data_IF_827297240339
#
_entry.id   IF_827297240339
#
_cell.length_a   1.000
_cell.length_b   1.000
_cell.length_c   1.000
_cell.angle_alpha   90.00
_cell.angle_beta   90.00
_cell.angle_gamma   90.00
#
_symmetry.space_group_name_H-M   'P 1'
#
loop_
_entity.id
_entity.type
_entity.pdbx_description
1 polymer ?
#
# COMPACT_ATOMS: atom_id res chain seq x y z
N UNK A 1 46.05 15.06 -20.01
CA UNK A 1 45.12 14.46 -18.93
C UNK A 1 43.85 15.65 -19.10
N UNK A 2 42.73 15.19 -20.42
CA UNK A 2 41.69 16.02 -19.75
C UNK A 2 41.34 15.85 -18.78
N UNK A 3 40.28 17.25 -17.96
CA UNK A 3 39.73 16.90 -17.19
C UNK A 3 38.11 16.94 -17.57
N UNK A 4 38.04 15.28 -17.21
CA UNK A 4 35.82 15.03 -17.78
C UNK A 4 35.34 16.11 -17.26
N UNK A 5 34.90 17.01 -17.97
CA UNK A 5 34.05 18.37 -17.81
C UNK A 5 32.91 17.21 -17.10
N UNK A 6 32.24 17.37 -15.76
CA UNK A 6 31.24 16.83 -15.33
C UNK A 6 30.28 17.66 -16.27
N UNK A 7 29.33 16.71 -17.55
CA UNK A 7 28.79 17.20 -17.88
C UNK A 7 27.23 17.66 -16.98
N UNK A 8 26.66 18.67 -16.73
CA UNK A 8 25.71 18.87 -15.75
C UNK A 8 24.12 18.73 -16.64
N UNK A 9 24.07 16.90 -16.33
CA UNK A 9 22.91 16.65 -17.25
C UNK A 9 21.84 16.94 -16.25
N UNK A 10 20.49 17.58 -17.06
CA UNK A 10 19.58 18.17 -16.37
C UNK A 10 18.59 16.94 -16.10
N UNK A 11 18.26 16.32 -15.41
CA UNK A 11 18.08 15.26 -14.54
C UNK A 11 17.05 14.09 -14.64
N UNK A 12 16.53 14.25 -16.32
CA UNK A 12 15.68 13.68 -16.49
C UNK A 12 15.16 12.11 -16.70
N UNK A 13 17.07 11.49 -17.01
CA UNK A 13 17.76 10.91 -17.67
C UNK A 13 18.48 10.01 -16.83
N UNK A 14 19.09 10.67 -15.39
CA UNK A 14 20.58 10.36 -14.70
C UNK A 14 20.77 8.94 -14.84
N UNK A 15 19.97 8.34 -14.54
CA UNK A 15 20.11 6.57 -13.84
C UNK A 15 20.84 5.99 -15.69
N UNK A 16 20.21 6.22 -16.78
CA UNK A 16 20.22 5.70 -18.00
C UNK A 16 21.35 6.62 -18.14
N UNK A 17 21.65 7.72 -18.09
CA UNK A 17 23.26 8.43 -18.42
C UNK A 17 24.43 8.16 -17.75
N UNK A 18 23.86 7.39 -16.79
CA UNK A 18 24.80 7.11 -15.63
C UNK A 18 24.89 5.58 -16.23
N UNK A 19 24.43 4.29 -16.49
CA UNK A 19 24.31 3.47 -17.45
C UNK A 19 25.43 3.65 -18.35
N UNK A 20 25.14 4.51 -19.38
CA UNK A 20 25.91 4.61 -20.31
C UNK A 20 26.90 4.81 -20.57
N UNK A 21 27.38 5.62 -19.14
CA UNK A 21 28.99 6.48 -18.74
C UNK A 21 29.54 5.42 -18.37
N UNK A 22 28.88 4.18 -18.01
CA UNK A 22 29.78 3.14 -17.20
C UNK A 22 29.76 1.89 -17.81
N UNK A 23 29.13 1.84 -19.55
CA UNK A 23 28.89 1.11 -20.56
C UNK A 23 30.86 2.02 -21.42
N UNK A 24 30.58 2.97 -21.02
CA UNK A 24 31.49 3.86 -21.90
C UNK A 24 32.77 3.89 -21.28
N UNK A 25 33.20 3.46 -19.75
CA UNK A 25 34.32 2.90 -19.53
C UNK A 25 34.64 3.90 -18.10
N UNK A 26 33.42 4.50 -17.50
CA UNK A 26 33.15 5.08 -16.40
C UNK A 26 33.47 4.11 -15.26
N UNK A 27 34.00 4.20 -14.02
CA UNK A 27 34.60 3.97 -12.83
C UNK A 27 33.75 4.10 -11.53
N UNK A 28 33.62 5.43 -11.42
CA UNK A 28 33.19 5.82 -10.10
C UNK A 28 31.87 7.11 -10.90
N UNK A 29 31.04 6.47 -10.10
CA UNK A 29 29.00 7.17 -9.91
C UNK A 29 28.91 7.71 -8.76
N UNK A 30 28.43 8.87 -9.25
CA UNK A 30 28.16 9.83 -7.28
C UNK A 30 26.51 10.09 -8.02
N UNK A 31 25.65 9.75 -7.07
CA UNK A 31 24.23 10.05 -6.92
C UNK A 31 23.72 10.23 -5.61
N UNK A 32 22.36 9.98 -4.96
CA UNK A 32 21.98 10.35 -3.88
C UNK A 32 20.51 9.28 -3.74
N UNK A 33 20.32 8.92 -2.27
CA UNK A 33 19.01 8.28 -1.98
C UNK A 33 18.07 8.66 -2.55
N UNK A 34 17.03 8.09 -3.02
CA UNK A 34 15.90 8.80 -3.82
C UNK A 34 16.05 10.16 -4.99
N UNK A 35 17.36 9.82 -5.58
CA UNK A 35 17.91 10.80 -6.20
C UNK A 35 18.01 12.35 -5.93
N UNK A 36 17.32 12.74 -4.62
CA UNK A 36 17.55 13.80 -3.61
C UNK A 36 18.73 14.64 -4.39
N UNK A 37 17.92 16.20 -4.64
CA UNK A 37 19.06 17.07 -5.65
C UNK A 37 18.38 18.40 -5.64
N UNK A 38 18.73 19.33 -6.00
CA UNK A 38 18.54 20.56 -6.82
C UNK A 38 17.55 20.14 -8.10
N UNK A 39 16.32 20.99 -8.45
CA UNK A 39 16.09 20.90 -9.74
C UNK A 39 15.03 19.88 -9.32
N UNK A 40 15.68 18.84 -10.56
CA UNK A 40 14.87 17.92 -10.89
C UNK A 40 15.46 16.39 -10.16
N UNK A 41 16.39 16.85 -9.40
CA UNK A 41 17.37 15.66 -8.57
C UNK A 41 18.38 15.44 -8.97
N UNK A 42 19.38 14.28 -8.66
CA UNK A 42 20.82 13.91 -9.15
C UNK A 42 20.44 12.25 -9.53
N UNK A 43 21.27 11.35 -9.93
CA UNK A 43 21.35 9.95 -10.39
C UNK A 43 20.94 9.00 -9.05
N UNK A 44 20.00 8.13 -8.89
CA UNK A 44 18.88 7.39 -7.97
C UNK A 44 19.92 6.30 -7.38
N UNK A 45 20.38 6.68 -6.46
CA UNK A 45 21.21 5.48 -6.40
C UNK A 45 20.72 3.80 -5.37
N UNK A 46 18.79 4.43 -5.24
CA UNK A 46 18.49 3.16 -5.32
C UNK A 46 17.60 2.48 -6.50
N UNK A 47 17.75 3.18 -7.57
CA UNK A 47 17.69 2.29 -8.59
C UNK A 47 19.31 1.65 -9.52
N UNK A 48 20.10 2.57 -9.21
CA UNK A 48 21.13 2.01 -9.91
C UNK A 48 22.00 0.76 -9.35
N UNK A 49 21.99 1.17 -7.97
CA UNK A 49 22.98 0.08 -6.98
C UNK A 49 22.25 -1.39 -7.57
N UNK A 50 20.83 -1.93 -7.25
CA UNK A 50 20.50 -2.89 -7.47
C UNK A 50 20.55 -3.12 -8.81
N UNK A 51 20.40 -2.22 -10.19
CA UNK A 51 20.53 -2.72 -11.55
C UNK A 51 21.55 -3.02 -12.32
N UNK A 52 23.20 -2.50 -11.04
CA UNK A 52 24.50 -3.07 -11.04
C UNK A 52 24.39 -4.29 -10.73
N UNK A 53 23.87 -5.04 -9.73
CA UNK A 53 24.09 -5.71 -8.51
C UNK A 53 23.17 -6.92 -9.56
N UNK A 54 22.10 -6.78 -10.25
CA UNK A 54 21.61 -7.87 -10.26
C UNK A 54 21.41 -8.16 -12.27
N UNK A 55 21.23 -7.02 -12.98
CA UNK A 55 21.27 -6.88 -14.09
C UNK A 55 22.44 -7.87 -14.82
N UNK A 56 21.75 -8.72 -15.70
CA UNK A 56 23.49 -9.67 -16.32
C UNK A 56 24.39 -8.81 -17.01
N UNK A 57 23.82 -7.65 -17.51
CA UNK A 57 25.04 -7.02 -18.58
C UNK A 57 26.23 -6.36 -17.34
N UNK A 58 25.36 -6.65 -15.86
CA UNK A 58 26.17 -5.40 -14.79
C UNK A 58 26.72 -6.13 -13.78
N UNK A 59 26.04 -7.52 -13.38
CA UNK A 59 26.59 -8.49 -12.92
C UNK A 59 27.96 -9.35 -12.72
N UNK A 60 28.75 -9.50 -11.43
CA UNK A 60 29.94 -9.94 -11.46
C UNK A 60 31.32 -9.45 -12.26
N UNK A 61 30.87 -8.35 -12.89
CA UNK A 61 31.65 -7.16 -13.42
C UNK A 61 32.31 -6.15 -12.87
N UNK A 62 31.73 -5.59 -11.89
CA UNK A 62 31.88 -4.45 -11.12
C UNK A 62 31.92 -5.12 -9.36
N UNK A 63 33.11 -4.44 -9.02
CA UNK A 63 33.03 -5.12 -7.15
C UNK A 63 32.45 -3.82 -6.78
N UNK A 64 30.98 -3.28 -6.09
CA UNK A 64 30.10 -2.51 -5.42
C UNK A 64 30.43 -1.65 -3.92
N UNK A 65 31.35 -2.79 -3.77
CA UNK A 65 31.77 -2.55 -2.33
C UNK A 65 30.38 -2.84 -1.02
N UNK A 66 29.37 -3.13 -1.78
CA UNK A 66 28.16 -3.37 -0.81
C UNK A 66 27.79 -4.99 -1.62
N UNK A 67 27.60 -5.45 -0.41
CA UNK A 67 27.16 -7.06 -0.82
C UNK A 67 25.97 -6.58 -0.97
N UNK A 68 25.38 -8.13 -1.64
CA UNK A 68 24.06 -8.54 -1.91
C UNK A 68 22.79 -8.51 -0.84
N UNK A 69 23.31 -8.31 0.64
CA UNK A 69 22.64 -9.02 1.51
C UNK A 69 22.24 -7.36 2.62
N UNK A 70 23.24 -6.29 2.15
CA UNK A 70 23.28 -4.58 2.16
C UNK A 70 22.06 -4.49 1.48
N UNK A 71 21.81 -4.84 -0.28
CA UNK A 71 20.94 -4.35 -0.60
C UNK A 71 19.41 -4.68 -0.15
N UNK A 72 19.07 -5.31 0.56
CA UNK A 72 17.36 -5.74 1.08
C UNK A 72 17.43 -4.54 1.89
N UNK A 73 18.01 -4.15 2.63
CA UNK A 73 17.71 -2.20 3.62
C UNK A 73 17.00 -1.38 2.51
N UNK A 74 17.54 -1.52 1.10
CA UNK A 74 17.22 -0.41 0.06
C UNK A 74 15.75 0.34 0.34
N UNK A 75 14.40 -0.56 0.07
CA UNK A 75 13.50 -0.28 0.70
C UNK A 75 12.90 0.41 1.86
N UNK A 76 13.74 -0.05 2.69
CA UNK A 76 13.83 0.37 4.21
C UNK A 76 14.26 2.29 4.14
N UNK A 77 15.86 2.02 3.90
CA UNK A 77 16.21 3.32 3.50
C UNK A 77 15.49 4.53 2.33
N UNK A 78 14.62 4.07 1.65
CA UNK A 78 14.38 4.90 0.60
C UNK A 78 12.96 5.48 1.75
N UNK A 79 12.44 4.73 2.55
CA UNK A 79 11.31 4.63 2.84
C UNK A 79 11.70 5.92 4.24
N UNK A 80 12.94 5.64 5.01
CA UNK A 80 13.19 6.53 6.03
C UNK A 80 13.51 8.08 5.70
N UNK A 81 14.02 8.10 4.53
CA UNK A 81 14.75 9.24 4.13
C UNK A 81 13.37 9.73 3.54
N UNK A 82 12.39 9.47 3.05
CA UNK A 82 11.29 10.52 2.51
C UNK A 82 10.08 10.71 4.18
N UNK A 83 10.37 9.62 5.12
CA UNK A 83 9.75 10.20 6.43
C UNK A 83 10.48 11.44 6.77
N UNK A 84 12.09 11.19 7.39
CA UNK A 84 13.02 12.71 7.42
C UNK A 84 12.40 13.64 6.90
N UNK A 85 12.03 13.64 5.38
CA UNK A 85 11.68 14.92 4.56
C UNK A 85 10.42 15.07 4.70
N UNK A 86 9.57 14.11 5.62
CA UNK A 86 8.15 14.78 5.57
C UNK A 86 7.66 14.55 4.17
N UNK A 87 7.98 13.57 3.26
CA UNK A 87 7.72 13.33 1.67
C UNK A 87 6.41 12.18 1.60
N UNK A 88 5.79 11.92 0.47
CA UNK A 88 5.05 10.86 0.50
C UNK A 88 6.19 9.98 -0.31
N UNK A 89 6.31 8.55 0.01
CA UNK A 89 7.10 7.91 -0.73
C UNK A 89 6.30 7.49 -2.20
N UNK A 90 7.34 7.89 -3.33
CA UNK A 90 7.33 7.94 -4.62
C UNK A 90 6.26 5.69 -4.20
N UNK A 91 5.69 5.59 -4.86
CA UNK A 91 4.71 4.18 -5.09
C UNK A 91 4.98 3.28 -6.16
N UNK A 92 5.40 3.99 -7.10
CA UNK A 92 6.03 3.50 -8.53
C UNK A 92 7.44 3.65 -8.81
N UNK A 93 8.26 3.91 -7.91
CA UNK A 93 9.70 4.05 -7.62
C UNK A 93 10.36 2.65 -8.52
N UNK A 94 11.15 2.51 -8.67
CA UNK A 94 11.68 1.36 -9.18
C UNK A 94 12.52 0.40 -8.56
N UNK A 95 12.17 -1.00 -8.30
CA UNK A 95 12.90 -1.75 -6.50
C UNK A 95 12.33 -1.29 -5.71
N UNK A 96 11.98 -0.10 -4.98
CA UNK A 96 11.85 -0.19 -3.44
C UNK A 96 10.11 0.61 -3.37
N UNK A 97 9.54 0.78 -4.70
CA UNK A 97 7.80 1.44 -4.78
C UNK A 97 6.79 0.49 -4.05
N UNK A 98 6.21 0.45 -3.62
CA UNK A 98 4.82 -0.42 -2.98
C UNK A 98 4.01 -0.70 -4.36
N UNK A 99 4.28 -0.35 -5.35
CA UNK A 99 3.87 -1.06 -6.79
C UNK A 99 4.62 -1.81 -7.45
N UNK A 100 5.84 -1.45 -7.30
CA UNK A 100 7.10 -2.21 -8.09
C UNK A 100 6.86 -3.52 -8.32
N UNK A 101 6.44 -4.22 -7.67
CA UNK A 101 6.21 -5.44 -7.69
C UNK A 101 4.96 -5.91 -7.37
N UNK A 102 4.05 -4.76 -8.04
CA UNK A 102 2.34 -4.94 -7.56
C UNK A 102 1.67 -5.63 -8.63
N UNK A 103 1.12 -6.81 -9.16
CA UNK A 103 0.35 -7.42 -9.86
C UNK A 103 -1.31 -7.46 -9.76
N UNK A 104 -2.07 -6.73 -10.89
CA UNK A 104 -3.45 -6.48 -10.89
C UNK A 104 -4.63 -7.46 -11.84
N UNK A 105 -3.73 -7.80 -12.71
CA UNK A 105 -4.15 -8.70 -13.69
C UNK A 105 -4.30 -10.28 -13.86
N UNK A 106 -5.53 -10.30 -13.58
CA UNK A 106 -5.37 -11.88 -13.49
C UNK A 106 -4.44 -13.11 -14.04
N UNK A 107 -3.98 -12.86 -15.53
CA UNK A 107 -3.37 -13.31 -16.17
C UNK A 107 -1.82 -13.30 -15.99
N UNK A 108 -1.45 -12.04 -15.21
CA UNK A 108 -0.08 -11.78 -14.67
C UNK A 108 -0.21 -12.29 -13.45
N UNK A 109 -1.21 -12.30 -12.70
CA UNK A 109 -1.05 -13.21 -11.08
C UNK A 109 -0.85 -14.88 -11.63
N UNK A 110 -1.35 -14.96 -12.81
CA UNK A 110 -1.59 -16.60 -12.44
C UNK A 110 -0.44 -17.03 -12.89
N UNK A 111 0.11 -16.19 -13.80
CA UNK A 111 1.89 -16.29 -15.02
C UNK A 111 2.75 -16.70 -13.49
N UNK A 112 2.51 -15.35 -12.74
CA UNK A 112 3.70 -14.92 -11.82
C UNK A 112 3.67 -16.18 -10.28
N UNK A 113 2.26 -16.51 -10.44
CA UNK A 113 1.99 -17.66 -9.63
C UNK A 113 2.59 -19.33 -9.62
N UNK A 114 2.83 -19.42 -11.05
CA UNK A 114 3.35 -20.60 -11.57
C UNK A 114 4.99 -20.15 -11.79
N UNK A 115 5.83 -18.69 -12.18
CA UNK A 115 6.93 -18.79 -12.02
C UNK A 115 6.85 -17.12 -12.30
N UNK A 116 7.62 -17.18 -10.99
CA UNK A 116 7.75 -15.55 -10.88
C UNK A 116 8.19 -14.39 -11.90
N UNK A 117 9.47 -15.47 -12.43
CA UNK A 117 10.46 -14.43 -13.77
C UNK A 117 10.00 -14.46 -14.63
N UNK A 118 8.68 -14.22 -14.65
CA UNK A 118 7.62 -14.31 -16.20
C UNK A 118 7.40 -12.82 -16.39
N UNK A 119 7.18 -12.22 -14.96
CA UNK A 119 6.84 -11.01 -15.28
C UNK A 119 8.06 -9.90 -13.93
N UNK A 120 8.79 -10.67 -13.45
CA UNK A 120 9.93 -9.87 -12.07
C UNK A 120 11.09 -10.32 -13.02
N UNK A 121 11.98 -9.14 -12.54
CA UNK A 121 13.25 -9.00 -13.26
C UNK A 121 14.06 -9.93 -12.01
N UNK A 122 13.56 -9.33 -10.77
CA UNK A 122 14.63 -10.32 -9.85
C UNK A 122 13.75 -10.20 -8.48
N UNK A 123 13.79 -10.72 -7.42
CA UNK A 123 12.91 -11.15 -6.44
C UNK A 123 13.18 -10.34 -5.59
N UNK A 124 11.71 -9.80 -5.30
CA UNK A 124 11.60 -7.95 -3.90
C UNK A 124 12.57 -8.41 -3.13
N UNK A 125 12.56 -9.28 -2.41
CA UNK A 125 13.19 -9.40 -0.76
C UNK A 125 14.49 -9.22 -1.06
N UNK A 126 15.05 -9.40 -2.25
CA UNK A 126 16.78 -8.74 -2.75
C UNK A 126 16.83 -7.28 -2.57
N UNK A 127 15.71 -6.17 -2.72
CA UNK A 127 15.28 -5.09 -1.87
C UNK A 127 14.90 -4.64 -0.66
N UNK A 128 14.68 -5.62 -0.05
CA UNK A 128 13.69 -5.25 1.20
C UNK A 128 11.97 -4.76 0.31
N UNK A 129 11.82 -5.26 -0.67
CA UNK A 129 10.54 -5.29 -1.05
C UNK A 129 9.69 -6.74 -1.24
N UNK A 130 8.15 -6.61 -1.43
CA UNK A 130 7.05 -7.76 -1.21
C UNK A 130 6.49 -7.37 -2.54
N UNK A 131 6.01 -9.03 -3.21
CA UNK A 131 4.96 -8.67 -4.11
C UNK A 131 3.92 -8.70 -3.42
N UNK A 132 2.81 -7.84 -4.23
CA UNK A 132 1.58 -7.48 -4.01
C UNK A 132 0.74 -8.08 -4.89
N UNK A 133 -0.24 -8.52 -4.11
CA UNK A 133 -1.65 -9.13 -5.56
C UNK A 133 -2.72 -8.13 -4.76
N UNK A 134 -2.82 -7.17 -6.24
CA UNK A 134 -4.09 -6.21 -6.22
C UNK A 134 -5.35 -6.84 -6.40
N UNK A 135 -6.26 -6.60 -6.10
CA UNK A 135 -7.58 -6.92 -5.86
C UNK A 135 -8.10 -5.86 -6.32
N UNK A 136 -8.73 -5.74 -7.84
CA UNK A 136 -9.58 -4.74 -8.53
C UNK A 136 -10.67 -5.66 -9.41
N UNK A 137 -11.97 -4.44 -9.97
CA UNK A 137 -12.44 -4.73 -10.99
C UNK A 137 -11.81 -5.47 -11.94
N UNK A 138 -10.87 -5.49 -12.13
CA UNK A 138 -9.99 -6.63 -13.31
C UNK A 138 -9.41 -7.33 -12.60
N UNK A 139 -9.99 -8.16 -11.56
CA UNK A 139 -8.80 -9.32 -10.71
C UNK A 139 -10.02 -10.25 -11.33
N UNK A 140 -9.20 -11.67 -11.70
CA UNK A 140 -10.13 -12.75 -11.57
C UNK A 140 -10.15 -13.77 -10.56
N UNK A 141 -10.46 -14.96 -10.98
CA UNK A 141 -10.74 -15.70 -9.53
C UNK A 141 -9.12 -15.69 -8.97
N UNK A 142 -8.22 -16.13 -9.90
CA UNK A 142 -6.43 -16.39 -9.35
C UNK A 142 -6.21 -15.24 -8.21
N UNK A 143 -6.71 -14.25 -8.58
CA UNK A 143 -6.93 -13.01 -7.88
C UNK A 143 -6.92 -13.33 -6.02
N UNK A 144 -7.98 -13.91 -6.13
CA UNK A 144 -9.20 -13.54 -4.80
C UNK A 144 -8.52 -15.23 -4.48
N UNK A 145 -8.16 -16.14 -4.99
CA UNK A 145 -7.35 -17.02 -4.01
C UNK A 145 -6.16 -16.65 -3.62
N UNK A 146 -4.80 -16.36 -4.57
CA UNK A 146 -3.91 -15.74 -4.06
C UNK A 146 -3.88 -15.01 -2.80
N UNK A 147 -4.96 -14.11 -2.82
CA UNK A 147 -4.58 -12.81 -1.79
C UNK A 147 -5.78 -13.56 -0.35
N UNK A 148 -6.63 -14.44 -0.76
CA UNK A 148 -7.21 -15.02 0.63
C UNK A 148 -5.93 -16.38 1.55
N UNK A 149 -5.49 -16.51 0.42
CA UNK A 149 -4.40 -17.75 1.06
C UNK A 149 -3.28 -16.63 1.71
N UNK A 150 -2.81 -15.62 1.10
CA UNK A 150 -2.01 -14.91 1.81
C UNK A 150 -2.73 -13.98 2.87
N UNK A 151 -4.15 -13.65 2.87
CA UNK A 151 -4.21 -13.56 4.30
C UNK A 151 -4.80 -14.82 5.69
N UNK A 152 -4.20 -15.92 5.23
CA UNK A 152 -4.43 -17.00 5.57
C UNK A 152 -5.98 -17.39 6.11
N UNK A 153 -7.01 -17.29 4.89
CA UNK A 153 -8.21 -17.19 5.47
C UNK A 153 -8.66 -18.81 4.27
N UNK A 154 -8.73 -19.74 4.99
CA UNK A 154 -9.22 -21.11 3.86
C UNK A 154 -10.56 -20.87 3.85
N UNK A 155 -10.70 -20.80 2.80
CA UNK A 155 -12.21 -20.61 1.87
C UNK A 155 -12.12 -22.19 0.95
N UNK A 156 -13.45 -22.65 0.88
CA UNK A 156 -13.66 -23.80 0.32
C UNK A 156 -13.38 -23.38 -1.37
N UNK A 157 -13.19 -24.21 -2.14
CA UNK A 157 -12.35 -23.65 -3.32
C UNK A 157 -13.65 -23.38 -4.41
N UNK A 158 -14.87 -24.01 -3.82
CA UNK A 158 -16.22 -24.09 -4.50
C UNK A 158 -16.38 -22.66 -5.42
N UNK A 159 -16.28 -22.95 -6.35
CA UNK A 159 -15.75 -22.17 -7.84
C UNK A 159 -17.49 -20.76 -7.56
N UNK A 160 -18.61 -21.33 -6.62
CA UNK A 160 -19.77 -20.25 -6.58
C UNK A 160 -19.68 -19.23 -5.15
N UNK A 161 -18.50 -19.40 -4.53
CA UNK A 161 -18.44 -18.44 -3.23
C UNK A 161 -17.25 -17.38 -4.00
N UNK A 162 -16.21 -18.40 -4.56
CA UNK A 162 -15.32 -17.14 -5.29
C UNK A 162 -15.87 -16.12 -6.20
N UNK A 163 -16.95 -16.64 -6.69
CA UNK A 163 -17.66 -15.74 -7.69
C UNK A 163 -18.39 -14.71 -6.94
N UNK A 164 -18.59 -14.97 -5.96
CA UNK A 164 -19.62 -14.08 -4.88
C UNK A 164 -18.73 -13.31 -4.01
N UNK A 165 -17.61 -13.95 -3.93
CA UNK A 165 -16.19 -12.47 -3.22
C UNK A 165 -15.93 -11.49 -4.27
N UNK A 166 -15.67 -11.98 -5.66
CA UNK A 166 -15.30 -11.12 -6.83
C UNK A 166 -16.51 -10.34 -7.76
N UNK A 167 -17.53 -11.13 -7.47
CA UNK A 167 -18.68 -9.57 -7.78
C UNK A 167 -19.21 -8.63 -6.64
N UNK A 168 -19.06 -9.05 -5.58
CA UNK A 168 -18.79 -7.94 -4.37
C UNK A 168 -17.90 -7.06 -4.41
N UNK A 169 -16.72 -7.17 -4.86
CA UNK A 169 -15.36 -6.51 -4.74
C UNK A 169 -16.00 -5.97 -5.75
N UNK A 170 -15.97 -6.24 -7.09
CA UNK A 170 -16.48 -5.19 -8.13
C UNK A 170 -17.57 -4.22 -7.82
N UNK A 171 -18.44 -4.88 -7.38
CA UNK A 171 -19.93 -3.50 -7.20
C UNK A 171 -19.35 -2.92 -5.82
N UNK A 172 -18.45 -2.70 -5.02
CA UNK A 172 -17.61 -1.74 -4.28
C UNK A 172 -17.22 -0.68 -5.19
N UNK A 173 -16.02 -1.65 -5.65
CA UNK A 173 -15.03 -0.74 -6.54
C UNK A 173 -15.98 0.04 -7.30
N UNK A 174 -16.73 -0.46 -8.32
CA UNK A 174 -18.13 0.16 -8.74
C UNK A 174 -18.51 1.81 -8.04
N UNK A 175 -18.86 1.55 -6.44
CA UNK A 175 -19.20 2.28 -5.76
C UNK A 175 -18.34 3.42 -5.23
N UNK A 176 -16.95 3.17 -5.96
CA UNK A 176 -15.88 4.41 -5.57
C UNK A 176 -14.70 3.40 -4.35
N UNK A 177 -15.16 2.17 -4.05
CA UNK A 177 -13.96 1.94 -3.00
C UNK A 177 -13.06 1.39 -3.81
N UNK A 178 -11.66 1.10 -2.66
CA UNK A 178 -10.58 0.52 -3.81
C UNK A 178 -9.76 -0.43 -2.51
N UNK A 179 -9.75 -1.62 -2.84
CA UNK A 179 -9.02 -2.26 -2.06
C UNK A 179 -7.62 -2.41 -1.93
N UNK A 180 -6.94 -1.66 -2.98
CA UNK A 180 -5.14 -1.09 -2.90
C UNK A 180 -5.11 -0.99 -1.48
N UNK A 181 -3.85 -1.90 -1.12
CA UNK A 181 -3.32 -1.87 0.19
C UNK A 181 -4.18 -1.68 1.31
N UNK A 182 -5.64 -2.00 1.10
CA UNK A 182 -6.54 -1.78 2.11
C UNK A 182 -7.08 -3.80 2.28
N UNK A 183 -5.73 -4.19 2.79
CA UNK A 183 -6.16 -5.60 3.06
C UNK A 183 -7.38 -6.22 4.32
N UNK A 184 -7.61 -5.20 5.01
CA UNK A 184 -7.89 -6.17 6.06
C UNK A 184 -9.44 -5.44 6.04
N UNK A 185 -9.95 -4.17 4.96
CA UNK A 185 -11.00 -4.01 4.20
C UNK A 185 -11.68 -5.17 3.61
N UNK A 186 -10.79 -5.38 2.98
CA UNK A 186 -10.69 -7.30 1.87
C UNK A 186 -11.22 -8.02 2.83
N UNK A 187 -10.50 -8.41 3.57
CA UNK A 187 -10.59 -9.71 4.96
C UNK A 187 -12.42 -9.28 5.56
N UNK A 188 -12.72 -8.19 5.73
CA UNK A 188 -13.86 -7.73 6.12
C UNK A 188 -14.71 -8.35 5.66
N UNK A 189 -14.73 -8.11 3.98
CA UNK A 189 -15.81 -8.20 2.86
C UNK A 189 -15.80 -9.34 2.83
N UNK A 190 -15.01 -10.42 2.72
CA UNK A 190 -15.06 -11.94 2.65
C UNK A 190 -15.75 -12.23 4.02
N UNK A 191 -15.39 -12.55 4.77
CA UNK A 191 -15.93 -13.01 6.12
C UNK A 191 -17.80 -12.52 6.27
N UNK A 192 -18.07 -11.10 5.77
CA UNK A 192 -19.54 -11.19 5.47
C UNK A 192 -19.81 -11.84 4.62
N UNK A 193 -19.23 -11.93 3.34
CA UNK A 193 -19.76 -12.97 2.42
C UNK A 193 -19.79 -14.46 2.97
N UNK A 194 -18.82 -15.02 3.36
CA UNK A 194 -18.75 -16.18 4.20
C UNK A 194 -19.55 -16.11 4.96
N UNK A 195 -20.39 -15.49 5.74
CA UNK A 195 -21.30 -15.45 6.92
C UNK A 195 -20.70 -15.67 8.48
N UNK A 196 -19.60 -15.13 8.12
CA UNK A 196 -18.49 -15.50 9.27
C UNK A 196 -18.74 -14.04 10.71
N UNK A 197 -19.02 -13.47 9.97
CA UNK A 197 -19.11 -11.99 10.59
C UNK A 197 -20.74 -11.82 11.16
N UNK A 198 -20.67 -11.68 12.76
CA UNK A 198 -22.50 -11.17 13.18
C UNK A 198 -22.25 -9.83 12.66
N UNK A 199 -23.63 -9.73 12.52
CA UNK A 199 -23.93 -8.08 12.73
C UNK A 199 -24.84 -7.82 13.67
N UNK A 200 -23.71 -6.30 14.83
CA UNK A 200 -24.68 -6.10 15.92
C UNK A 200 -25.53 -5.11 16.12
N UNK A 201 -25.44 -4.60 14.82
CA UNK A 201 -25.82 -3.75 14.46
C UNK A 201 -26.12 -2.93 12.49
N UNK A 202 -27.34 -2.16 12.96
CA UNK A 202 -27.36 -1.43 11.21
C UNK A 202 -27.51 -0.19 11.56
N UNK A 203 -26.65 1.18 10.71
CA UNK A 203 -26.58 1.56 10.99
C UNK A 203 -27.66 2.70 9.71
N UNK A 204 -28.73 3.06 10.12
CA UNK A 204 -29.97 3.83 9.20
C UNK A 204 -29.36 5.03 8.83
N UNK A 205 -28.94 6.23 9.95
CA UNK A 205 -28.71 7.25 9.23
C UNK A 205 -27.09 8.07 10.49
N UNK A 206 -26.60 8.88 9.93
CA UNK A 206 -25.84 9.86 10.72
C UNK A 206 -25.78 11.35 10.34
N UNK A 207 -25.65 11.80 11.36
CA UNK A 207 -25.26 13.25 11.03
C UNK A 207 -24.08 13.55 12.11
N UNK A 208 -23.19 14.46 11.05
CA UNK A 208 -21.87 15.13 12.00
C UNK A 208 -22.16 16.53 11.91
N UNK A 209 -21.63 17.67 12.94
CA UNK A 209 -21.89 18.87 13.15
C UNK A 209 -20.16 19.36 13.51
N UNK A 210 -19.44 19.88 12.24
CA UNK A 210 -18.55 20.20 13.07
C UNK A 210 -18.12 22.11 13.17
N UNK A 211 -18.18 22.36 14.12
CA UNK A 211 -18.02 23.67 14.82
C UNK A 211 -15.86 24.18 15.31
N UNK A 212 -15.58 25.29 14.39
CA UNK A 212 -14.67 25.84 14.79
C UNK A 212 -15.04 26.98 15.70
N UNK A 213 -14.91 27.08 16.70
CA UNK A 213 -15.09 28.36 18.04
C UNK A 213 -13.88 29.58 17.57
N UNK A 214 -13.22 29.25 16.75
CA UNK A 214 -12.39 30.61 16.13
C UNK A 214 -11.21 31.38 17.75
N UNK A 215 -11.36 30.66 18.49
CA UNK A 215 -10.39 31.27 19.50
C UNK A 215 -9.83 30.08 19.46
N UNK A 216 -8.20 29.99 19.80
CA UNK A 216 -7.71 28.94 19.72
C UNK A 216 -7.35 28.06 18.71
N UNK A 217 -8.08 27.90 17.70
CA UNK A 217 -8.02 26.63 17.01
C UNK A 217 -8.67 25.19 17.30
N UNK A 218 -9.47 25.32 18.73
CA UNK A 218 -10.14 23.92 18.53
C UNK A 218 -11.51 23.47 18.01
N UNK A 219 -11.42 22.60 17.46
CA UNK A 219 -12.17 22.02 16.69
C UNK A 219 -12.79 21.15 17.88
N UNK A 220 -14.72 21.05 17.78
CA UNK A 220 -15.31 20.47 18.44
C UNK A 220 -16.53 19.56 17.27
N UNK A 221 -16.36 18.61 17.03
CA UNK A 221 -17.51 17.75 16.52
C UNK A 221 -18.66 17.06 17.47
N UNK A 222 -19.93 17.31 17.03
CA UNK A 222 -20.98 16.39 17.78
C UNK A 222 -21.88 15.62 16.51
N UNK A 223 -22.05 14.35 17.03
CA UNK A 223 -22.54 13.80 16.30
C UNK A 223 -23.96 13.18 16.48
N UNK A 224 -24.50 12.71 15.55
CA UNK A 224 -25.98 11.63 16.46
C UNK A 224 -25.79 10.59 14.78
N UNK A 225 -26.22 9.27 15.47
CA UNK A 225 -26.19 7.94 15.34
C UNK A 225 -27.66 7.58 15.15
N UNK A 226 -28.49 7.31 14.28
CA UNK A 226 -29.40 6.22 14.20
C UNK A 226 -29.46 4.73 13.80
N UNK A 227 -29.08 3.96 15.06
CA UNK A 227 -28.51 2.29 14.75
C UNK A 227 -29.86 1.49 14.61
N UNK A 228 -30.05 0.40 14.34
CA UNK A 228 -31.12 -0.84 14.58
C UNK A 228 -30.33 -2.16 15.06
N UNK A 229 -30.48 -2.42 16.20
CA UNK A 229 -30.32 -3.15 16.95
C UNK A 229 -31.43 -4.49 17.30
N UNK A 230 -31.22 -5.87 16.70
CA UNK A 230 -31.91 -6.46 16.48
C UNK A 230 -33.59 -6.12 15.94
N UNK A 231 -34.88 -5.47 16.82
CA UNK A 231 -35.87 -5.02 16.31
C UNK A 231 -36.06 -3.56 16.31
N UNK A 232 -35.00 -2.77 17.56
CA UNK A 232 -35.09 -1.51 17.88
C UNK A 232 -34.62 -0.60 17.11
N UNK A 233 -35.11 0.93 16.73
CA UNK A 233 -34.21 1.66 16.37
C UNK A 233 -33.69 2.49 17.84
N UNK A 234 -32.46 3.07 17.40
CA UNK A 234 -31.87 3.71 18.74
C UNK A 234 -31.33 4.67 18.25
N UNK A 235 -30.78 5.80 18.75
CA UNK A 235 -30.74 7.49 18.42
C UNK A 235 -29.44 7.39 19.70
N UNK A 236 -28.03 7.29 19.01
CA UNK A 236 -27.44 7.81 20.02
C UNK A 236 -26.29 9.10 19.23
N UNK A 237 -25.75 9.59 20.94
CA UNK A 237 -25.45 11.03 20.10
C UNK A 237 -24.10 11.48 21.17
N UNK A 238 -22.79 11.92 20.06
CA UNK A 238 -21.38 11.67 20.94
C UNK A 238 -20.83 12.90 20.47
N UNK A 239 -20.23 13.73 21.41
CA UNK A 239 -19.17 14.55 21.30
C UNK A 239 -17.76 14.17 20.94
N UNK A 240 -16.55 14.94 20.14
CA UNK A 240 -15.30 14.52 20.50
C UNK A 240 -14.64 15.81 19.25
N UNK A 241 -12.90 15.05 19.21
CA UNK A 241 -12.21 16.31 18.72
C UNK A 241 -12.25 16.87 16.84
N UNK A 242 -12.46 15.29 17.01
CA UNK A 242 -13.05 15.07 15.22
C UNK A 242 -14.55 14.46 14.93
N UNK A 243 -14.24 14.35 13.77
CA UNK A 243 -15.77 13.67 13.56
C UNK A 243 -15.97 12.33 13.08
N UNK A 244 -14.80 11.47 13.38
CA UNK A 244 -14.82 10.05 13.75
C UNK A 244 -15.03 9.70 14.94
N UNK A 245 -14.09 10.54 15.71
CA UNK A 245 -14.44 10.72 17.01
C UNK A 245 -15.49 10.27 18.07
N UNK A 246 -16.44 11.89 16.67
CA UNK A 246 -17.59 12.00 17.42
C UNK A 246 -18.64 11.23 17.22
N UNK A 247 -18.77 10.65 16.07
CA UNK A 247 -19.56 8.97 15.51
C UNK A 247 -19.29 7.88 16.38
N UNK A 248 -17.44 7.76 16.80
CA UNK A 248 -17.46 6.60 17.94
C UNK A 248 -17.82 7.12 19.45
N UNK A 249 -18.42 7.99 19.94
CA UNK A 249 -18.25 8.05 20.68
C UNK A 249 -20.00 8.16 20.88
N UNK A 250 -20.86 8.07 19.87
CA UNK A 250 -22.24 8.15 19.70
C UNK A 250 -22.63 6.68 19.68
N UNK A 251 -21.62 6.02 19.29
CA UNK A 251 -22.06 4.59 18.78
C UNK A 251 -21.64 3.64 20.40
N UNK A 252 -20.79 4.33 21.42
CA UNK A 252 -20.15 3.38 21.88
C UNK A 252 -20.88 3.63 23.62
N UNK A 253 -21.82 5.09 23.55
CA UNK A 253 -22.89 4.72 24.54
C UNK A 253 -23.90 4.19 25.04
N UNK A 254 -23.99 3.32 23.81
CA UNK A 254 -25.32 2.25 24.55
C UNK A 254 -24.16 0.73 24.40
N UNK A 255 -22.90 0.71 23.84
CA UNK A 255 -22.60 -0.76 24.02
C UNK A 255 -21.85 -0.83 25.37
N UNK A 256 -21.36 0.48 26.16
CA UNK A 256 -20.89 0.68 27.65
C UNK A 256 -22.02 0.35 28.63
N UNK A 257 -23.31 0.81 28.54
CA UNK A 257 -24.58 0.46 29.53
C UNK A 257 -24.67 -1.16 29.35
N UNK A 258 -24.74 -1.55 28.39
CA UNK A 258 -24.59 -3.13 28.23
C UNK A 258 -24.09 -4.12 29.07
N UNK A 259 -22.58 -3.21 29.18
CA UNK A 259 -21.53 -4.74 30.02
C UNK A 259 -21.76 -4.44 31.48
N UNK A 260 -22.14 -2.93 31.80
CA UNK A 260 -22.43 -2.71 33.47
C UNK A 260 -23.63 -3.49 34.18
N UNK A 261 -24.72 -3.67 32.81
CA UNK A 261 -25.72 -4.52 33.78
C UNK A 261 -25.21 -5.99 33.49
N UNK A 262 -24.81 -6.67 33.57
CA UNK A 262 -24.10 -8.10 33.47
C UNK A 262 -23.67 -8.67 34.48
N UNK A 263 -23.08 -7.53 35.42
CA UNK A 263 -22.75 -7.82 37.14
C UNK A 263 -23.09 -7.78 37.99
N UNK A 264 -24.30 -7.65 37.96
CA UNK A 264 -25.65 -7.47 39.19
C UNK A 264 -26.22 -8.74 39.54
#
# INVERSE_FOLDING_TARGET
HRPFRRQRQMCIRDSANTLAAVRAGARQVQGTINGLGERCGNANLISLLPTFAFKNEFENKFDLSINKQQLNLLTELSRLLDEILNRVPNRTAPYVGSSAFAHKGGLHVSAVNKDPKTYEHINPELVGNQRQIIISEQSGKSNILSKLKSAGIEVDEDDKTIQKILDRVKEREFNGYSYDGADASFEILVNKVLGKMPEYFEVISFNVNVQNSGEEGQTMSEASVKLKIDNDEIIGTGKGVGPVNALDNACLLYTSDAADEMDG
#
